data_IF_463043402124
#
_entry.id   IF_463043402124
#
_cell.length_a   1.000
_cell.length_b   1.000
_cell.length_c   1.000
_cell.angle_alpha   90.00
_cell.angle_beta   90.00
_cell.angle_gamma   90.00
#
_symmetry.space_group_name_H-M   'P 1'
#
loop_
_entity.id
_entity.type
_entity.pdbx_description
1 polymer ?
#
# COMPACT_ATOMS: atom_id res chain seq x y z
N UNK A 1 -1.53 22.04 -20.78
CA UNK A 1 -1.60 20.97 -20.07
C UNK A 1 -2.21 19.72 -20.91
N UNK A 2 -2.87 20.22 -21.87
CA UNK A 2 -3.05 19.02 -22.81
C UNK A 2 -2.18 18.68 -24.22
N UNK A 3 -1.07 19.42 -24.28
CA UNK A 3 -0.08 19.09 -24.81
C UNK A 3 0.63 18.22 -24.45
N UNK A 4 0.87 18.32 -23.21
CA UNK A 4 2.35 17.18 -22.63
C UNK A 4 1.38 15.75 -22.37
N UNK A 5 0.37 16.05 -21.67
CA UNK A 5 -0.34 14.73 -21.90
C UNK A 5 0.01 13.84 -23.26
N UNK A 6 -0.59 14.53 -24.52
CA UNK A 6 -0.68 13.92 -25.76
C UNK A 6 0.75 13.65 -25.94
N UNK A 7 1.96 14.29 -25.87
CA UNK A 7 3.34 14.08 -25.72
C UNK A 7 3.59 12.41 -25.36
N UNK A 8 3.29 12.43 -24.14
CA UNK A 8 3.34 11.49 -23.00
C UNK A 8 2.56 10.26 -23.79
N UNK A 9 1.27 10.26 -23.96
CA UNK A 9 0.39 9.36 -24.28
C UNK A 9 0.88 8.28 -26.39
N UNK A 10 1.31 9.58 -26.75
CA UNK A 10 2.13 9.20 -28.45
C UNK A 10 3.47 8.11 -28.30
N UNK A 11 3.62 8.19 -27.02
CA UNK A 11 4.77 7.29 -26.79
C UNK A 11 4.68 5.83 -26.12
N UNK A 12 2.97 5.07 -25.97
CA UNK A 12 2.52 3.60 -26.02
C UNK A 12 2.18 3.31 -27.29
N UNK A 13 2.07 1.90 -27.27
CA UNK A 13 1.60 1.63 -28.76
C UNK A 13 0.26 1.56 -28.44
N UNK A 14 -0.82 2.56 -28.21
CA UNK A 14 -2.30 2.37 -27.95
C UNK A 14 -2.70 3.73 -28.63
N UNK A 15 -3.86 3.41 -28.48
CA UNK A 15 -4.91 4.21 -29.16
C UNK A 15 -6.11 4.89 -28.20
N UNK A 16 -5.65 6.32 -27.87
CA UNK A 16 -6.56 6.77 -26.56
C UNK A 16 -7.73 6.88 -27.07
N UNK A 17 -9.14 6.80 -26.77
CA UNK A 17 -10.43 7.08 -27.67
C UNK A 17 -10.91 8.34 -26.35
N UNK A 18 -10.75 8.14 -25.16
CA UNK A 18 -11.51 9.10 -24.02
C UNK A 18 -10.19 9.34 -23.15
N UNK A 19 -10.02 10.35 -21.95
CA UNK A 19 -9.47 10.53 -21.36
C UNK A 19 -10.47 11.42 -19.90
N UNK A 20 -10.25 11.03 -18.64
CA UNK A 20 -10.70 11.43 -17.67
C UNK A 20 -9.72 11.90 -16.47
N UNK A 21 -9.12 12.52 -15.68
CA UNK A 21 -8.56 12.88 -14.49
C UNK A 21 -8.89 12.22 -13.30
N UNK A 22 -8.39 11.61 -12.44
CA UNK A 22 -8.43 11.20 -11.11
C UNK A 22 -7.75 10.99 -10.41
N UNK A 23 -7.74 10.93 -9.21
CA UNK A 23 -7.12 10.90 -8.22
C UNK A 23 -5.33 11.19 -8.03
N UNK A 24 -4.96 11.79 -8.91
CA UNK A 24 -3.47 12.24 -9.02
C UNK A 24 -3.21 11.67 -10.16
N UNK A 25 -4.13 11.14 -11.32
CA UNK A 25 -3.67 10.03 -12.12
C UNK A 25 -4.63 10.78 -13.71
N UNK A 26 -4.41 10.16 -14.48
CA UNK A 26 -5.47 9.97 -15.79
C UNK A 26 -6.03 8.76 -15.92
N UNK A 27 -7.39 8.42 -16.08
CA UNK A 27 -7.73 7.46 -16.62
C UNK A 27 -7.64 7.24 -17.90
N UNK A 28 -7.34 6.45 -18.97
CA UNK A 28 -7.30 6.51 -20.62
C UNK A 28 -8.26 5.15 -20.44
N UNK A 29 -9.10 5.20 -21.71
CA UNK A 29 -10.05 4.42 -22.55
C UNK A 29 -9.14 4.45 -23.67
N UNK A 30 -9.00 2.95 -23.81
CA UNK A 30 -8.02 2.65 -25.12
C UNK A 30 -8.16 1.71 -26.22
N UNK A 31 -7.80 1.57 -26.97
CA UNK A 31 -8.67 0.15 -28.36
C UNK A 31 -8.02 -1.17 -27.27
N UNK A 32 -6.75 -0.98 -26.02
CA UNK A 32 -6.83 -2.44 -25.71
C UNK A 32 -7.29 -2.28 -24.57
N UNK A 33 -8.37 -1.10 -23.63
CA UNK A 33 -8.83 -1.32 -22.48
C UNK A 33 -8.34 0.02 -21.44
N UNK A 34 -8.46 0.06 -20.37
CA UNK A 34 -8.75 0.65 -19.79
C UNK A 34 -7.18 0.76 -19.18
N UNK A 35 -6.88 2.14 -19.02
CA UNK A 35 -4.87 2.74 -18.85
C UNK A 35 -5.63 3.73 -17.48
N UNK A 36 -4.12 3.49 -16.80
CA UNK A 36 -4.29 4.75 -15.79
C UNK A 36 -2.50 5.19 -16.30
N UNK A 37 -2.73 6.18 -16.30
CA UNK A 37 -1.32 7.31 -16.70
C UNK A 37 -1.01 8.17 -15.28
N UNK A 38 0.13 7.67 -14.54
CA UNK A 38 0.59 8.62 -13.41
C UNK A 38 2.14 8.95 -13.77
N UNK A 39 2.29 10.27 -12.79
CA UNK A 39 3.32 10.76 -12.52
C UNK A 39 4.09 9.48 -11.70
N UNK A 40 5.09 9.51 -11.70
CA UNK A 40 6.03 8.27 -11.22
C UNK A 40 7.49 8.86 -10.60
N UNK A 41 7.57 8.78 -9.14
CA UNK A 41 8.90 8.98 -8.32
C UNK A 41 10.13 7.72 -8.10
N UNK A 42 9.22 6.91 -8.37
CA UNK A 42 9.98 5.89 -7.97
C UNK A 42 11.52 5.59 -8.94
N UNK A 43 12.42 4.49 -8.60
CA UNK A 43 13.56 4.80 -9.20
C UNK A 43 13.17 3.06 -10.17
N UNK A 44 14.19 2.70 -11.57
CA UNK A 44 13.72 1.54 -12.35
C UNK A 44 13.41 0.34 -11.50
N UNK A 45 15.16 0.30 -10.88
CA UNK A 45 14.95 -1.05 -9.93
C UNK A 45 13.70 -1.26 -9.05
N UNK A 46 12.89 -0.53 -8.79
CA UNK A 46 11.79 -0.60 -8.11
C UNK A 46 10.78 -0.17 -8.80
N UNK A 47 10.72 -0.46 -10.46
CA UNK A 47 9.03 -0.42 -10.95
C UNK A 47 9.48 -2.13 -11.32
N UNK A 48 11.13 -2.29 -11.86
CA UNK A 48 11.33 -3.93 -11.72
C UNK A 48 11.20 -4.95 -11.28
N UNK A 49 11.19 -4.57 -9.43
CA UNK A 49 10.33 -5.46 -8.87
C UNK A 49 9.53 -5.42 -8.47
N UNK A 50 8.46 -4.54 -8.59
CA UNK A 50 6.95 -4.58 -8.61
C UNK A 50 6.34 -5.54 -10.08
N UNK A 51 7.05 -5.27 -10.78
CA UNK A 51 6.86 -5.88 -12.28
C UNK A 51 6.91 -7.44 -12.04
N UNK A 52 7.64 -7.89 -11.15
CA UNK A 52 7.94 -9.48 -10.95
C UNK A 52 7.21 -9.68 -9.58
N UNK A 53 6.76 -9.12 -8.84
CA UNK A 53 6.11 -9.39 -7.74
C UNK A 53 4.54 -9.81 -8.49
N UNK A 54 3.87 -8.69 -9.43
CA UNK A 54 2.95 -8.89 -10.32
C UNK A 54 3.07 -10.20 -11.44
N UNK A 55 4.09 -10.18 -12.15
CA UNK A 55 4.19 -11.29 -12.63
C UNK A 55 3.74 -12.48 -11.93
N UNK A 56 4.44 -12.82 -10.74
CA UNK A 56 4.38 -13.88 -10.17
C UNK A 56 3.03 -14.43 -10.24
N UNK A 57 1.86 -13.15 -9.69
CA UNK A 57 0.70 -13.31 -9.29
C UNK A 57 -0.08 -13.57 -10.67
N UNK A 58 0.13 -13.08 -11.76
CA UNK A 58 -0.35 -13.41 -12.92
C UNK A 58 -0.09 -14.84 -13.25
N UNK A 59 1.05 -15.22 -13.39
CA UNK A 59 1.24 -16.51 -13.34
C UNK A 59 0.99 -17.98 -12.56
N UNK A 60 1.16 -17.79 -11.31
CA UNK A 60 0.92 -18.55 -10.45
C UNK A 60 -0.77 -18.64 -10.21
N UNK A 61 -1.59 -17.42 -10.20
CA UNK A 61 -2.72 -17.10 -9.67
C UNK A 61 -3.45 -16.57 -10.21
N UNK A 62 -3.18 -16.36 -11.81
CA UNK A 62 -4.07 -15.65 -12.78
C UNK A 62 -5.11 -14.42 -12.11
N UNK A 63 -4.24 -13.77 -11.26
CA UNK A 63 -5.00 -12.38 -10.77
C UNK A 63 -4.67 -11.38 -11.30
N UNK A 64 -6.36 -10.58 -11.95
CA UNK A 64 -6.08 -9.39 -12.32
C UNK A 64 -4.70 -8.24 -11.27
N UNK A 65 -3.88 -7.48 -11.84
CA UNK A 65 -3.09 -6.80 -11.42
C UNK A 65 -2.73 -5.34 -11.91
N UNK A 66 -2.68 -4.78 -11.72
CA UNK A 66 -1.91 -2.89 -12.70
C UNK A 66 -0.82 -3.29 -13.12
N UNK A 67 -0.32 -4.33 -14.29
CA UNK A 67 0.91 -4.43 -14.48
C UNK A 67 0.87 -3.12 -15.71
N UNK A 68 2.65 -3.02 -15.54
CA UNK A 68 2.78 -1.60 -15.56
C UNK A 68 3.50 -1.98 -17.34
N UNK A 69 2.67 -0.94 -18.46
CA UNK A 69 3.31 -1.00 -19.91
C UNK A 69 4.03 -0.54 -19.81
N UNK A 70 5.37 -1.39 -20.85
CA UNK A 70 6.24 -0.42 -21.44
C UNK A 70 6.36 0.39 -22.38
N UNK A 71 6.81 1.56 -22.78
CA UNK A 71 6.85 2.62 -23.98
C UNK A 71 7.08 2.27 -25.46
N UNK A 72 6.90 2.93 -26.44
CA UNK A 72 7.54 2.50 -27.75
C UNK A 72 9.28 2.16 -27.70
N UNK A 73 10.13 2.07 -26.56
CA UNK A 73 11.06 2.10 -26.39
C UNK A 73 11.92 1.04 -25.43
N UNK A 74 10.46 0.57 -25.00
CA UNK A 74 10.63 -0.98 -23.96
C UNK A 74 11.56 -0.50 -22.58
N UNK A 75 10.55 0.99 -22.47
CA UNK A 75 11.06 1.57 -21.15
C UNK A 75 9.86 1.36 -20.63
N UNK A 76 9.94 1.56 -18.82
CA UNK A 76 8.54 1.52 -18.09
C UNK A 76 8.33 2.90 -17.69
N UNK A 77 8.87 3.86 -18.10
CA UNK A 77 9.19 5.14 -17.52
C UNK A 77 8.91 6.43 -19.16
N UNK A 78 8.01 7.14 -19.05
CA UNK A 78 8.31 7.80 -20.43
C UNK A 78 7.89 9.34 -19.39
N UNK A 79 9.09 10.15 -20.31
CA UNK A 79 9.76 11.13 -20.10
C UNK A 79 8.69 12.89 -20.42
N UNK A 80 8.46 13.55 -19.75
CA UNK A 80 8.04 14.64 -20.10
C UNK A 80 8.72 15.92 -20.90
N UNK A 81 8.43 16.85 -21.16
CA UNK A 81 9.59 18.18 -21.30
C UNK A 81 10.60 18.47 -20.31
N UNK A 82 9.51 18.07 -19.03
CA UNK A 82 10.18 18.98 -17.79
C UNK A 82 11.03 17.81 -17.30
N UNK A 83 11.21 16.27 -17.84
CA UNK A 83 12.12 15.38 -17.11
C UNK A 83 10.96 14.22 -16.00
N UNK A 84 9.72 15.19 -16.19
CA UNK A 84 9.30 13.92 -14.69
C UNK A 84 9.19 12.60 -15.41
N UNK A 85 8.69 11.52 -14.68
CA UNK A 85 8.78 10.26 -14.81
C UNK A 85 7.53 9.88 -14.76
N UNK A 86 7.02 9.43 -16.07
CA UNK A 86 5.44 8.88 -16.17
C UNK A 86 5.41 7.54 -16.29
N UNK A 87 4.51 6.61 -15.80
CA UNK A 87 3.83 5.27 -16.24
C UNK A 87 2.92 5.33 -16.47
N UNK A 88 2.21 4.21 -17.93
CA UNK A 88 1.00 3.99 -18.06
C UNK A 88 0.94 2.26 -17.34
N UNK A 89 -0.09 2.11 -16.56
CA UNK A 89 -0.74 0.60 -16.13
C UNK A 89 -1.70 0.01 -16.56
N UNK A 90 -2.19 -0.74 -16.67
CA UNK A 90 -3.37 -1.94 -16.98
C UNK A 90 -4.38 -1.29 -15.73
N UNK A 91 -5.82 -0.72 -15.88
CA UNK A 91 -6.74 -0.36 -15.03
C UNK A 91 -7.87 -1.63 -15.36
N UNK A 92 -8.78 -1.05 -14.70
CA UNK A 92 -10.10 -2.01 -14.12
C UNK A 92 -11.28 -1.85 -14.08
N UNK A 93 -12.09 -1.73 -14.75
CA UNK A 93 -13.66 -0.95 -14.49
C UNK A 93 -14.24 -2.38 -13.34
N UNK A 94 -14.11 -1.78 -12.16
CA UNK A 94 -14.38 -2.13 -11.04
C UNK A 94 -14.41 -1.74 -9.73
N UNK A 95 -15.35 -1.96 -9.08
CA UNK A 95 -16.10 -0.82 -7.39
C UNK A 95 -14.64 -1.41 -6.58
N UNK A 96 -14.59 -0.65 -6.05
CA UNK A 96 -13.95 -0.39 -4.30
C UNK A 96 -14.14 -0.67 -3.56
N UNK A 97 -13.85 -1.62 -2.38
CA UNK A 97 -14.22 -2.48 -1.76
C UNK A 97 -14.94 -1.40 -0.72
N UNK A 98 -16.28 -1.69 -0.64
CA UNK A 98 -17.21 -1.24 0.95
C UNK A 98 -16.92 -1.50 1.97
N UNK A 99 -15.88 -0.27 2.75
CA UNK A 99 -16.16 -1.02 3.91
C UNK A 99 -16.95 -0.99 5.09
N UNK A 100 -17.77 -0.64 4.94
CA UNK A 100 -19.19 -0.78 5.70
C UNK A 100 -20.12 -2.22 5.97
N UNK A 101 -19.69 -2.70 4.14
CA UNK A 101 -20.43 -4.35 3.76
C UNK A 101 -19.62 -5.49 4.23
N UNK A 102 -19.85 -5.76 5.59
CA UNK A 102 -19.08 -7.01 5.97
C UNK A 102 -19.06 -8.05 4.80
N UNK A 103 -19.60 -8.48 4.41
CA UNK A 103 -19.62 -9.82 3.18
C UNK A 103 -17.95 -8.89 2.70
N UNK A 104 -18.10 -7.75 1.93
CA UNK A 104 -17.28 -7.16 1.40
C UNK A 104 -15.70 -7.41 1.69
N UNK A 105 -15.35 -6.71 2.86
CA UNK A 105 -14.36 -6.76 3.53
C UNK A 105 -14.27 -8.50 3.93
N UNK A 106 -14.46 -9.11 4.26
CA UNK A 106 -14.42 -10.68 4.34
C UNK A 106 -13.94 -11.51 2.95
N UNK A 107 -14.33 -10.74 1.89
CA UNK A 107 -14.03 -10.97 0.76
C UNK A 107 -12.72 -10.76 0.27
N UNK A 108 -12.47 -9.17 0.45
CA UNK A 108 -11.04 -8.22 0.70
C UNK A 108 -10.16 -8.99 1.54
N UNK A 109 -10.21 -9.50 2.67
CA UNK A 109 -9.34 -10.47 3.42
C UNK A 109 -9.23 -11.74 3.13
N UNK A 110 -9.99 -12.53 2.60
CA UNK A 110 -9.71 -13.85 1.76
C UNK A 110 -8.93 -13.83 0.74
N UNK A 111 -9.04 -12.58 -0.42
CA UNK A 111 -8.15 -12.35 -1.33
C UNK A 111 -7.05 -12.19 -1.57
N UNK A 112 -6.86 -11.34 -0.15
CA UNK A 112 -5.46 -11.10 0.61
C UNK A 112 -4.77 -12.40 0.83
N UNK A 113 -5.52 -13.37 1.51
CA UNK A 113 -4.76 -14.47 1.84
C UNK A 113 -4.57 -15.10 0.55
N UNK A 114 -5.31 -15.14 -0.53
CA UNK A 114 -4.83 -15.93 -1.60
C UNK A 114 -3.34 -15.08 -2.54
N UNK A 115 -3.57 -13.80 -2.33
CA UNK A 115 -2.39 -13.39 -2.91
C UNK A 115 -1.37 -13.42 -2.01
N UNK A 116 -1.22 -13.21 -0.32
CA UNK A 116 -0.13 -14.09 0.53
C UNK A 116 0.68 -15.23 -0.06
N UNK A 117 -0.26 -16.45 -0.36
CA UNK A 117 0.14 -17.39 -0.52
C UNK A 117 0.76 -17.84 -1.76
N UNK A 118 0.75 -16.53 -2.96
CA UNK A 118 1.21 -16.67 -4.07
C UNK A 118 2.66 -15.92 -4.11
N UNK A 119 2.94 -15.04 -2.84
CA UNK A 119 3.65 -14.01 -2.92
C UNK A 119 4.85 -14.65 -2.10
N UNK A 120 5.50 -15.36 -2.71
CA UNK A 120 6.83 -16.39 -2.27
C UNK A 120 8.01 -16.28 -3.44
N UNK A 121 8.85 -15.22 -3.49
CA UNK A 121 9.97 -14.49 -4.39
C UNK A 121 11.16 -16.02 -4.20
N UNK A 122 11.15 -16.41 -3.65
CA UNK A 122 12.51 -17.40 -3.07
C UNK A 122 13.60 -16.15 -2.03
N UNK A 123 14.33 -16.73 -1.93
CA UNK A 123 15.74 -16.04 -1.20
C UNK A 123 15.96 -14.61 -1.34
N UNK A 124 16.84 -13.98 -1.04
CA UNK A 124 17.27 -12.29 -1.07
C UNK A 124 17.93 -12.42 -2.41
N UNK A 125 17.32 -12.06 -3.45
CA UNK A 125 18.03 -11.68 -4.28
C UNK A 125 18.53 -10.64 -5.16
N UNK A 126 19.20 -10.39 -5.53
CA UNK A 126 19.55 -8.71 -6.07
C UNK A 126 18.60 -7.94 -6.35
N UNK A 127 18.10 -6.46 -5.89
CA UNK A 127 17.07 -5.89 -6.19
C UNK A 127 15.84 -5.97 -5.54
N UNK A 128 15.89 -7.16 -5.02
CA UNK A 128 14.99 -6.66 -3.80
C UNK A 128 14.26 -5.96 -2.73
N UNK A 129 13.68 -5.43 -2.76
CA UNK A 129 12.94 -4.24 -1.35
C UNK A 129 12.54 -5.05 -0.24
N UNK A 130 13.45 -4.68 0.77
CA UNK A 130 13.59 -5.22 2.30
C UNK A 130 12.62 -4.60 3.06
N UNK A 131 11.73 -4.72 4.00
CA UNK A 131 11.04 -3.79 5.02
C UNK A 131 12.18 -3.59 5.65
N UNK A 132 13.04 -2.02 5.94
CA UNK A 132 13.87 -1.66 6.74
C UNK A 132 13.81 -2.06 8.08
N UNK A 133 12.70 -1.70 8.74
CA UNK A 133 12.95 -1.79 10.00
C UNK A 133 11.79 -2.88 10.53
N UNK A 134 12.30 -3.75 11.33
CA UNK A 134 11.16 -4.91 11.81
C UNK A 134 10.25 -4.22 12.63
N UNK A 135 8.97 -5.08 12.88
CA UNK A 135 8.23 -4.48 13.88
C UNK A 135 8.41 -4.18 15.57
N UNK A 136 9.55 -4.77 15.52
CA UNK A 136 10.30 -5.04 17.27
C UNK A 136 10.66 -3.68 17.58
N UNK A 137 11.86 -2.78 16.37
CA UNK A 137 12.35 -1.65 15.82
C UNK A 137 11.73 -0.43 15.76
N UNK A 138 10.86 -0.68 15.38
CA UNK A 138 9.57 0.12 14.54
C UNK A 138 8.41 0.68 16.43
N UNK A 139 8.42 -0.76 16.88
CA UNK A 139 7.71 0.26 18.64
C UNK A 139 8.77 0.39 19.14
N UNK A 140 9.99 0.05 19.53
CA UNK A 140 11.11 0.32 20.53
C UNK A 140 11.08 1.70 20.04
N UNK A 141 11.05 2.38 19.07
CA UNK A 141 11.30 3.64 18.46
C UNK A 141 10.08 4.52 18.84
N UNK A 142 8.62 4.10 18.77
CA UNK A 142 7.71 4.58 18.58
C UNK A 142 7.73 4.89 20.53
N UNK A 143 7.75 3.54 21.12
CA UNK A 143 7.99 4.15 22.66
C UNK A 143 8.78 5.16 22.95
N UNK A 144 10.44 4.83 22.85
CA UNK A 144 10.71 6.12 23.35
C UNK A 144 10.36 7.53 22.61
N UNK A 145 9.77 7.54 21.73
CA UNK A 145 9.67 9.00 20.96
C UNK A 145 7.98 9.13 21.64
N UNK A 146 7.18 8.38 22.31
CA UNK A 146 6.02 8.97 23.25
C UNK A 146 6.55 9.56 24.53
N UNK A 147 7.73 8.78 25.29
CA UNK A 147 8.53 9.16 26.43
C UNK A 147 9.21 10.79 25.95
N UNK A 148 10.15 10.96 24.89
CA UNK A 148 9.94 12.33 24.55
C UNK A 148 8.80 13.36 24.39
N UNK A 149 8.28 13.07 23.78
CA UNK A 149 7.08 13.96 23.60
C UNK A 149 6.49 14.04 25.30
N UNK A 150 6.27 13.23 26.04
CA UNK A 150 5.64 13.27 27.32
C UNK A 150 6.48 14.31 27.99
N UNK A 151 7.79 14.02 27.52
CA UNK A 151 8.46 15.30 28.87
C UNK A 151 8.76 16.28 28.32
N UNK A 152 8.96 16.80 27.04
CA UNK A 152 8.82 18.06 26.42
C UNK A 152 7.73 18.63 26.71
N UNK A 153 6.28 18.49 26.32
CA UNK A 153 5.08 18.60 27.01
C UNK A 153 5.03 18.99 28.77
N UNK A 154 5.82 18.15 29.72
CA UNK A 154 6.00 18.27 31.19
C UNK A 154 6.34 19.19 31.09
N UNK A 155 7.93 19.37 30.67
CA UNK A 155 8.63 21.09 30.85
C UNK A 155 7.85 22.26 30.55
N UNK A 156 6.98 22.27 29.45
CA UNK A 156 6.18 23.54 29.33
C UNK A 156 5.57 24.58 30.50
N UNK A 157 5.81 25.97 30.25
CA UNK A 157 5.13 26.74 31.52
C UNK A 157 3.53 26.58 30.95
N UNK A 158 2.94 26.62 29.66
CA UNK A 158 1.98 26.94 28.91
C UNK A 158 1.31 25.60 28.47
N UNK A 159 0.32 24.76 28.67
CA UNK A 159 0.13 23.62 27.81
C UNK A 159 -1.17 24.07 27.10
N UNK A 160 -1.72 23.51 25.88
CA UNK A 160 -2.60 24.03 25.25
C UNK A 160 -3.77 22.33 25.97
N UNK A 161 -4.96 22.70 25.41
CA UNK A 161 -6.08 21.33 26.03
C UNK A 161 -5.48 19.74 25.16
N UNK A 162 -5.31 19.58 23.91
CA UNK A 162 -4.54 18.41 23.44
C UNK A 162 -3.44 18.13 24.29
N UNK A 163 -2.45 19.06 24.44
CA UNK A 163 -1.24 18.59 25.78
C UNK A 163 -1.76 18.10 26.86
N UNK A 164 -2.71 18.65 27.30
CA UNK A 164 -3.12 17.95 29.08
C UNK A 164 -3.80 16.71 28.53
N UNK A 165 -4.88 16.50 27.79
CA UNK A 165 -5.39 15.42 27.49
C UNK A 165 -4.26 14.68 27.15
N UNK A 166 -3.38 14.59 26.38
CA UNK A 166 -2.33 13.10 25.85
C UNK A 166 -1.82 13.17 27.46
N UNK A 167 -1.49 14.34 27.92
CA UNK A 167 -0.31 13.39 30.15
C UNK A 167 -1.59 12.97 30.67
N UNK A 168 -2.81 13.00 30.30
CA UNK A 168 -3.76 12.35 31.17
C UNK A 168 -4.27 11.06 30.96
N UNK A 169 -4.01 10.65 29.08
CA UNK A 169 -4.33 9.71 28.61
C UNK A 169 -3.15 8.78 28.40
N UNK A 170 -1.73 9.16 29.04
CA UNK A 170 -0.56 8.76 28.71
C UNK A 170 0.09 7.32 29.21
N UNK A 171 -0.11 7.07 30.26
CA UNK A 171 -0.29 5.86 31.16
C UNK A 171 -1.13 4.72 30.50
N UNK A 172 -2.10 5.03 30.41
CA UNK A 172 -2.98 4.04 29.34
C UNK A 172 -2.55 3.54 28.51
N UNK A 173 -1.76 4.66 27.11
CA UNK A 173 -1.36 4.33 26.17
C UNK A 173 -0.48 3.36 25.99
N UNK A 174 0.50 4.02 26.90
CA UNK A 174 2.02 3.81 26.68
C UNK A 174 2.18 2.33 27.63
N UNK A 175 1.14 2.18 28.86
CA UNK A 175 1.12 0.35 29.05
C UNK A 175 0.78 -0.25 28.26
N UNK A 176 -0.48 0.21 27.17
CA UNK A 176 -0.42 -0.75 26.21
C UNK A 176 0.43 -1.17 24.93
N UNK A 177 1.10 -0.01 24.46
CA UNK A 177 2.37 0.04 23.78
C UNK A 177 3.56 -1.24 24.76
N UNK A 178 3.78 -1.12 25.57
CA UNK A 178 4.34 -2.02 26.21
C UNK A 178 4.05 -3.41 26.33
N UNK A 179 2.94 -3.72 26.88
CA UNK A 179 2.66 -4.91 26.59
C UNK A 179 2.39 -5.23 25.60
N UNK A 180 2.24 -4.76 24.36
CA UNK A 180 2.36 -5.11 22.64
C UNK A 180 3.63 -5.28 22.56
N UNK A 181 4.35 -4.96 23.00
CA UNK A 181 5.85 -4.57 23.02
C UNK A 181 6.64 -6.21 23.77
N UNK A 182 6.00 -6.63 24.96
CA UNK A 182 6.22 -7.67 25.35
C UNK A 182 5.82 -8.76 24.87
N UNK A 183 4.28 -9.06 23.93
CA UNK A 183 3.68 -10.09 23.35
C UNK A 183 4.20 -10.64 22.05
N UNK A 184 4.95 -9.40 21.53
CA UNK A 184 5.48 -9.49 20.16
C UNK A 184 7.32 -10.22 20.73
N UNK A 185 7.87 -9.97 21.78
CA UNK A 185 8.40 -11.29 22.07
C UNK A 185 8.57 -12.35 22.55
N UNK A 186 7.10 -12.77 22.96
CA UNK A 186 6.92 -14.13 23.08
C UNK A 186 6.12 -14.73 21.78
N UNK A 187 5.68 -14.10 21.04
CA UNK A 187 4.63 -15.01 20.23
C UNK A 187 5.80 -15.29 19.06
N UNK A 188 7.06 -15.75 19.51
CA UNK A 188 8.23 -16.26 17.68
C UNK A 188 8.21 -15.51 16.71
N UNK A 189 7.95 -13.95 16.77
CA UNK A 189 8.59 -12.71 15.84
C UNK A 189 9.69 -13.13 15.34
N UNK A 190 10.85 -13.50 15.61
CA UNK A 190 11.58 -13.48 14.94
C UNK A 190 12.05 -15.06 14.16
N UNK A 191 11.45 -15.58 14.97
CA UNK A 191 11.02 -16.94 14.02
C UNK A 191 10.58 -16.36 12.70
N UNK A 192 9.66 -15.92 12.71
CA UNK A 192 8.61 -15.95 11.96
C UNK A 192 9.36 -14.48 10.56
N UNK A 193 10.10 -13.81 11.01
CA UNK A 193 10.63 -12.94 10.55
C UNK A 193 11.72 -13.29 9.59
N UNK A 194 12.55 -14.25 10.50
CA UNK A 194 13.63 -14.84 9.81
C UNK A 194 13.31 -16.23 8.52
N UNK A 195 11.95 -16.68 8.27
CA UNK A 195 11.47 -17.29 7.57
C UNK A 195 10.82 -16.31 6.91
N UNK A 196 10.29 -15.40 6.82
CA UNK A 196 9.96 -14.42 5.99
C UNK A 196 11.12 -14.19 5.31
N UNK A 197 12.41 -13.83 5.59
CA UNK A 197 13.69 -13.44 4.46
C UNK A 197 13.90 -14.74 3.82
N UNK A 198 14.13 -15.57 4.64
CA UNK A 198 14.62 -17.16 3.67
C UNK A 198 13.55 -17.81 2.52
N UNK A 199 11.87 -17.00 2.27
CA UNK A 199 11.07 -17.47 1.48
C UNK A 199 11.29 -16.47 0.67
N UNK A 200 11.56 -15.26 1.01
CA UNK A 200 11.67 -13.99 0.38
C UNK A 200 9.74 -13.40 0.52
N UNK A 201 9.10 -14.18 1.43
CA UNK A 201 7.48 -12.80 1.33
C UNK A 201 7.19 -12.28 0.97
N UNK A 202 6.23 -11.53 0.31
CA UNK A 202 6.32 -9.99 0.17
C UNK A 202 4.98 -9.88 0.55
N UNK A 203 4.97 -8.57 0.91
CA UNK A 203 3.79 -7.88 1.21
C UNK A 203 3.30 -6.81 0.48
N UNK A 204 2.24 -6.75 0.12
CA UNK A 204 1.42 -5.71 -1.01
C UNK A 204 2.00 -4.01 -0.05
N UNK A 205 2.13 -4.11 1.08
CA UNK A 205 2.60 -2.40 1.66
C UNK A 205 1.20 -1.41 2.10
N UNK A 206 0.18 -1.69 0.81
CA UNK A 206 -0.70 -0.46 0.85
C UNK A 206 -1.89 -0.98 0.18
N UNK A 207 -2.29 -2.25 0.83
CA UNK A 207 -3.42 -2.98 0.90
C UNK A 207 -4.38 -2.58 1.57
N UNK A 208 -5.50 -1.39 0.66
CA UNK A 208 -6.30 -0.86 1.46
C UNK A 208 -7.46 -1.05 0.38
N UNK A 209 -8.62 -0.61 0.81
CA UNK A 209 -9.96 -0.51 -0.21
C UNK A 209 -10.02 0.05 -1.40
N UNK A 210 -9.35 1.39 -1.46
CA UNK A 210 -8.07 1.97 -2.80
C UNK A 210 -7.95 0.88 -3.82
N UNK A 211 -7.15 -0.06 -3.06
CA UNK A 211 -6.48 -0.77 -4.28
C UNK A 211 -6.92 -2.21 -4.77
N UNK A 212 -8.25 -2.59 -4.00
CA UNK A 212 -9.01 -3.22 -4.27
C UNK A 212 -10.18 -3.35 -4.94
N UNK A 213 -10.13 -3.56 -6.60
CA UNK A 213 -11.23 -3.55 -6.99
C UNK A 213 -12.05 -4.85 -7.47
N UNK A 214 -13.64 -4.47 -7.27
CA UNK A 214 -14.60 -5.74 -7.72
C UNK A 214 -15.00 -6.03 -8.80
N UNK A 215 -14.50 -6.58 -9.02
CA UNK A 215 -14.93 -6.73 -10.93
C UNK A 215 -16.26 -8.49 -10.80
N UNK A 216 -17.34 -8.14 -10.72
CA UNK A 216 -18.38 -9.37 -9.82
C UNK A 216 -17.62 -10.10 -9.40
N UNK A 217 -17.07 -11.44 -9.83
CA UNK A 217 -16.32 -12.71 -9.14
C UNK A 217 -14.69 -12.73 -8.98
N UNK A 218 -14.25 -11.60 -9.86
CA UNK A 218 -12.69 -11.12 -9.95
C UNK A 218 -12.47 -10.30 -8.97
N UNK A 219 -11.34 -10.24 -8.37
CA UNK A 219 -10.85 -8.74 -7.85
C UNK A 219 -9.64 -8.60 -8.19
N UNK A 220 -9.33 -7.22 -8.73
CA UNK A 220 -7.95 -6.76 -9.08
C UNK A 220 -7.39 -5.99 -8.04
N UNK A 221 -5.81 -6.45 -7.44
CA UNK A 221 -5.15 -5.05 -6.71
C UNK A 221 -4.30 -4.73 -7.71
N UNK A 222 -4.01 -3.30 -7.06
CA UNK A 222 -3.61 -2.22 -7.31
C UNK A 222 -2.38 -1.71 -6.59
N UNK A 223 -1.95 -0.86 -7.03
CA UNK A 223 -0.53 -0.07 -6.47
C UNK A 223 0.22 -1.02 -5.74
N UNK A 224 1.39 -1.68 -6.83
CA UNK A 224 2.22 -2.39 -5.73
C UNK A 224 3.27 -1.32 -5.27
N UNK A 225 3.58 -0.25 -5.34
CA UNK A 225 4.41 0.30 -4.93
C UNK A 225 5.53 0.86 -3.98
N UNK A 226 4.05 0.02 -2.48
CA UNK A 226 4.96 0.07 -1.54
C UNK A 226 5.76 -1.82 -1.35
N UNK A 227 4.78 -2.51 -2.36
CA UNK A 227 5.64 -3.96 -2.19
C UNK A 227 6.65 -3.90 -1.75
N UNK A 228 7.30 -4.87 -0.71
CA UNK A 228 8.05 -5.39 -0.35
C UNK A 228 8.61 -6.48 0.66
N UNK A 229 9.55 -7.41 0.64
CA UNK A 229 9.83 -8.48 1.38
C UNK A 229 9.81 -7.91 2.93
N UNK A 230 8.36 -8.68 3.72
CA UNK A 230 7.98 -8.22 5.08
C UNK A 230 7.21 -9.20 5.67
N UNK A 231 6.64 -8.85 7.17
CA UNK A 231 5.85 -9.60 7.61
C UNK A 231 4.10 -9.34 6.68
N UNK A 232 3.76 -10.38 6.30
CA UNK A 232 2.38 -10.46 5.31
C UNK A 232 1.26 -10.17 6.12
N UNK A 233 0.52 -10.53 7.67
CA UNK A 233 0.24 -9.94 8.53
C UNK A 233 -0.43 -8.70 8.67
N UNK A 234 0.98 -7.56 8.22
CA UNK A 234 0.87 -6.39 8.60
C UNK A 234 -0.46 -5.36 7.40
N UNK A 235 -0.42 -6.21 6.11
CA UNK A 235 -1.59 -5.94 4.90
C UNK A 235 -2.75 -6.16 5.61
N UNK A 236 -2.80 -7.46 6.16
CA UNK A 236 -4.34 -7.39 7.04
C UNK A 236 -4.88 -6.47 8.13
N UNK A 237 -3.78 -6.13 9.13
CA UNK A 237 -4.01 -4.90 9.84
C UNK A 237 -4.48 -3.81 9.21
N UNK A 238 -3.68 -3.31 8.22
CA UNK A 238 -4.02 -2.24 7.28
C UNK A 238 -5.36 -2.16 6.66
N UNK A 239 -5.68 -3.38 6.24
CA UNK A 239 -7.35 -3.30 5.96
C UNK A 239 -7.99 -3.40 7.14
N UNK A 240 -7.69 -3.90 8.12
CA UNK A 240 -8.53 -3.56 9.46
C UNK A 240 -8.77 -2.52 10.02
N UNK A 241 -7.81 -1.69 10.30
CA UNK A 241 -7.19 -0.55 10.77
C UNK A 241 -8.30 0.60 10.29
N UNK A 242 -8.67 0.51 8.68
CA UNK A 242 -9.11 1.66 7.76
C UNK A 242 -10.96 0.80 7.66
N UNK A 243 -10.83 -0.50 8.07
CA UNK A 243 -12.21 -0.45 8.50
C UNK A 243 -13.12 -0.08 9.19
N UNK A 244 -11.92 -0.15 10.97
CA UNK A 244 -12.81 0.47 12.14
C UNK A 244 -12.83 1.88 11.71
N UNK A 245 -11.92 2.82 10.77
CA UNK A 245 -11.98 4.33 11.32
C UNK A 245 -12.85 5.02 10.42
N UNK A 246 -13.32 4.30 9.26
CA UNK A 246 -15.07 4.56 8.51
C UNK A 246 -15.62 4.04 9.47
N UNK A 247 -15.53 3.08 10.29
CA UNK A 247 -16.96 2.69 10.79
C UNK A 247 -17.19 3.63 12.31
N UNK A 248 -15.95 4.37 12.81
CA UNK A 248 -15.83 5.47 13.74
C UNK A 248 -16.57 6.81 14.03
N UNK A 249 -15.85 7.34 12.65
CA UNK A 249 -16.45 8.58 12.28
C UNK A 249 -18.00 8.85 11.94
N UNK A 250 -18.76 7.65 11.95
CA UNK A 250 -20.03 8.07 11.59
C UNK A 250 -21.08 7.87 12.82
N UNK A 251 -20.10 6.75 14.19
CA UNK A 251 -20.90 6.80 15.23
C UNK A 251 -21.06 8.85 15.54
N UNK A 252 -19.59 9.22 15.41
CA UNK A 252 -19.67 10.88 16.30
C UNK A 252 -20.62 11.73 15.31
N UNK A 253 -20.87 11.28 13.71
CA UNK A 253 -21.62 12.44 12.99
C UNK A 253 -22.89 12.02 13.42
N UNK A 254 -23.51 10.77 14.15
CA UNK A 254 -25.04 10.78 13.99
C UNK A 254 -25.46 11.17 15.95
N UNK A 255 -24.07 12.05 16.73
CA UNK A 255 -24.56 12.37 17.81
C UNK A 255 -24.37 13.86 17.69
N UNK A 256 -24.08 14.59 16.99
CA UNK A 256 -24.63 15.79 16.78
C UNK A 256 -25.69 16.08 15.79
#
# INVERSE_FOLDING_TARGET
MEDKLEEIIRQYPCQVRSRRRTRGAFLLETDQGLRLLKECSASQARIEFEERVKEQLIRQGNLPVDHTYKNNREEYFTKDNYRNNWVMRQWYAGVECDMKDHPCVMRCAGHLGRLHALLELGGAEKGVYIQKESIRQEMERHNKEMKRVRSYIRGKKQKNEMEICLLEAFDIFYGQACLAQSLLQECGYEELWNKTLAKGLVRHGSYTYHNVLFMGKDIATTNFDKAEIGIQVRDLYDLLRKANEDGTRKQDAKRD
#
